data_IF_553547136566
#
_entry.id   IF_553547136566
#
_cell.length_a   1.000
_cell.length_b   1.000
_cell.length_c   1.000
_cell.angle_alpha   90.00
_cell.angle_beta   90.00
_cell.angle_gamma   90.00
#
_symmetry.space_group_name_H-M   'P 1'
#
loop_
_entity.id
_entity.type
_entity.pdbx_description
1 polymer ?
#
# COMPACT_ATOMS: atom_id res chain seq x y z
N UNK A 1 48.55 33.28 -40.84
CA UNK A 1 48.32 32.10 -39.72
C UNK A 1 47.58 31.97 -38.74
N UNK A 2 46.64 31.23 -38.73
CA UNK A 2 45.49 30.61 -37.87
C UNK A 2 46.09 30.81 -36.61
N UNK A 3 45.55 31.53 -35.61
CA UNK A 3 45.81 31.48 -34.27
C UNK A 3 44.15 31.15 -33.60
N UNK A 4 43.57 29.54 -33.91
CA UNK A 4 42.46 29.32 -33.88
C UNK A 4 42.28 28.10 -32.85
N UNK A 5 43.93 27.76 -31.93
CA UNK A 5 43.42 27.00 -30.92
C UNK A 5 43.61 27.22 -29.20
N UNK A 6 43.44 28.51 -29.02
CA UNK A 6 43.93 28.94 -27.58
C UNK A 6 42.22 28.63 -26.82
N UNK A 7 41.41 28.91 -27.11
CA UNK A 7 39.88 28.63 -26.60
C UNK A 7 39.88 27.18 -26.48
N UNK A 8 39.56 26.48 -27.68
CA UNK A 8 39.68 25.23 -27.75
C UNK A 8 39.79 24.26 -27.16
N UNK A 9 40.97 24.38 -26.40
CA UNK A 9 41.45 23.29 -24.91
C UNK A 9 40.58 23.76 -23.90
N UNK A 10 40.38 24.68 -23.37
CA UNK A 10 39.59 25.09 -22.66
C UNK A 10 38.11 24.51 -22.45
N UNK A 11 37.69 25.22 -23.71
CA UNK A 11 36.26 24.03 -23.95
C UNK A 11 36.27 22.56 -23.80
N UNK A 12 36.91 21.97 -24.37
CA UNK A 12 37.58 20.80 -24.49
C UNK A 12 37.47 20.45 -23.15
N UNK A 13 38.54 20.40 -21.92
CA UNK A 13 38.22 20.78 -20.82
C UNK A 13 36.98 20.48 -19.87
N UNK A 14 36.31 21.68 -20.18
CA UNK A 14 35.23 21.74 -19.61
C UNK A 14 34.18 20.77 -20.15
N UNK A 15 33.91 20.46 -20.98
CA UNK A 15 33.20 19.51 -21.66
C UNK A 15 33.26 18.42 -21.10
N UNK A 16 34.83 18.05 -21.23
CA UNK A 16 35.70 16.70 -20.61
C UNK A 16 34.94 16.87 -18.56
N UNK A 17 34.68 17.90 -17.70
CA UNK A 17 34.73 17.80 -16.62
C UNK A 17 33.21 17.53 -16.75
N UNK A 18 32.49 18.65 -17.54
CA UNK A 18 30.98 18.23 -17.24
C UNK A 18 30.39 16.90 -17.50
N UNK A 19 31.15 16.21 -18.72
CA UNK A 19 30.64 14.60 -18.76
C UNK A 19 31.15 13.54 -17.53
N UNK A 20 32.35 14.10 -17.08
CA UNK A 20 32.44 13.40 -15.27
C UNK A 20 31.57 13.32 -14.28
N UNK A 21 30.84 14.95 -14.16
CA UNK A 21 30.19 15.44 -13.16
C UNK A 21 29.12 14.45 -13.83
N UNK A 22 28.66 14.85 -14.85
CA UNK A 22 27.39 13.82 -15.73
C UNK A 22 27.23 12.30 -14.59
N UNK A 23 28.38 11.62 -15.70
CA UNK A 23 28.45 10.18 -14.91
C UNK A 23 28.37 10.21 -13.44
N UNK A 24 28.62 10.68 -12.46
CA UNK A 24 28.96 10.57 -11.32
C UNK A 24 27.75 10.88 -10.84
N UNK A 25 26.90 11.89 -11.22
CA UNK A 25 25.83 12.55 -11.03
C UNK A 25 24.39 10.76 -11.25
N UNK A 26 24.64 10.13 -12.63
CA UNK A 26 24.36 9.54 -13.05
C UNK A 26 24.61 7.84 -11.83
N UNK A 27 26.03 7.54 -11.29
CA UNK A 27 26.23 6.69 -10.71
C UNK A 27 25.29 6.96 -9.28
N UNK A 28 25.61 8.23 -8.51
CA UNK A 28 25.04 8.53 -7.21
C UNK A 28 23.64 8.34 -7.16
N UNK A 29 22.76 8.77 -8.12
CA UNK A 29 21.40 8.33 -8.39
C UNK A 29 20.91 6.69 -8.42
N UNK A 30 21.88 6.35 -8.88
CA UNK A 30 21.73 4.85 -9.29
C UNK A 30 22.27 4.43 -7.62
N UNK A 31 23.02 4.39 -6.80
CA UNK A 31 23.05 4.22 -5.71
C UNK A 31 21.96 4.62 -4.98
N UNK A 32 21.44 5.42 -5.22
CA UNK A 32 19.85 6.02 -3.81
C UNK A 32 18.79 5.03 -4.40
N UNK A 33 18.81 4.96 -5.50
CA UNK A 33 17.85 4.11 -6.39
C UNK A 33 17.90 2.39 -5.81
N UNK A 34 19.00 2.08 -5.56
CA UNK A 34 19.50 0.54 -5.01
C UNK A 34 19.35 0.82 -2.98
N UNK A 35 19.49 1.76 -2.77
CA UNK A 35 19.72 1.96 -1.25
C UNK A 35 18.19 2.18 -0.78
N UNK A 36 17.26 2.81 -1.33
CA UNK A 36 16.42 2.94 -1.49
C UNK A 36 15.10 1.31 -1.24
N UNK A 37 14.96 0.92 -2.50
CA UNK A 37 14.71 -0.30 -2.65
C UNK A 37 15.25 -1.26 -2.02
N UNK A 38 16.30 -1.27 -1.17
CA UNK A 38 16.87 -2.33 -0.22
C UNK A 38 16.19 -2.28 1.00
N UNK A 39 15.70 -0.82 1.61
CA UNK A 39 14.44 -0.07 2.39
C UNK A 39 13.60 -0.55 2.31
N UNK A 40 13.17 -0.42 0.93
CA UNK A 40 11.63 -1.14 1.10
C UNK A 40 11.48 -2.98 1.18
N UNK A 41 12.60 -3.09 0.59
CA UNK A 41 12.06 -4.55 0.87
C UNK A 41 12.70 -5.14 2.06
N UNK A 42 13.48 -4.40 2.89
CA UNK A 42 13.81 -4.55 4.57
C UNK A 42 12.26 -4.64 5.19
N UNK A 43 11.70 -3.44 4.63
CA UNK A 43 10.32 -2.64 5.22
C UNK A 43 9.33 -3.89 5.03
N UNK A 44 9.17 -4.81 4.11
CA UNK A 44 8.47 -5.32 3.72
C UNK A 44 8.49 -7.09 4.19
N UNK A 45 9.55 -7.10 4.52
CA UNK A 45 10.01 -8.36 5.21
C UNK A 45 9.61 -8.11 7.16
N UNK A 46 9.72 -6.90 7.69
CA UNK A 46 9.07 -6.32 8.62
C UNK A 46 8.13 -6.29 9.28
N UNK A 47 7.28 -5.66 8.08
CA UNK A 47 6.03 -5.62 8.28
C UNK A 47 5.43 -6.89 7.82
N UNK A 48 6.13 -8.33 7.29
CA UNK A 48 5.36 -9.83 7.37
C UNK A 48 5.22 -10.37 8.90
N UNK A 49 6.59 -9.89 9.38
CA UNK A 49 6.94 -10.50 10.89
C UNK A 49 5.92 -9.57 11.34
N UNK A 50 5.57 -8.75 11.32
CA UNK A 50 4.64 -7.93 12.38
C UNK A 50 3.20 -8.55 12.08
N UNK A 51 2.89 -8.56 10.54
CA UNK A 51 1.56 -9.20 10.12
C UNK A 51 1.43 -10.57 11.01
N UNK A 52 2.27 -11.78 10.86
CA UNK A 52 2.42 -12.98 11.38
C UNK A 52 1.83 -12.94 13.02
N UNK A 53 3.03 -11.86 13.52
CA UNK A 53 3.24 -11.78 15.25
C UNK A 53 1.99 -11.44 15.97
N UNK A 54 0.98 -10.62 14.93
CA UNK A 54 -0.23 -9.49 15.50
C UNK A 54 -1.25 -10.11 14.86
N UNK A 55 -1.29 -11.27 14.20
CA UNK A 55 -2.09 -11.91 12.85
C UNK A 55 -3.78 -11.49 13.94
N UNK A 56 -4.24 -12.11 14.94
CA UNK A 56 -5.41 -12.40 16.01
C UNK A 56 -5.51 -10.83 16.20
N UNK A 57 -4.65 -9.83 16.58
CA UNK A 57 -4.94 -8.79 16.81
C UNK A 57 -5.75 -7.98 15.66
N UNK A 58 -5.18 -8.50 14.11
CA UNK A 58 -5.82 -7.77 12.94
C UNK A 58 -7.15 -8.08 12.77
N UNK A 59 -7.15 -9.11 13.01
CA UNK A 59 -8.46 -10.58 12.85
C UNK A 59 -9.55 -9.85 13.56
N UNK A 60 -9.25 -9.83 15.21
CA UNK A 60 -10.23 -9.13 16.23
C UNK A 60 -11.03 -7.40 16.52
N UNK A 61 -9.58 -7.09 16.53
CA UNK A 61 -9.69 -5.44 16.52
C UNK A 61 -9.32 -4.74 15.27
N UNK A 62 -10.71 -4.09 14.69
CA UNK A 62 -10.74 -3.38 13.52
C UNK A 62 -10.06 -1.97 13.47
N UNK A 63 -10.05 -1.03 14.79
CA UNK A 63 -8.98 0.07 14.93
C UNK A 63 -7.52 -0.52 14.54
N UNK A 64 -7.38 -1.82 15.38
CA UNK A 64 -6.16 -2.02 14.97
C UNK A 64 -5.66 -2.71 13.60
N UNK A 65 -6.72 -3.11 13.24
CA UNK A 65 -6.70 -3.63 11.41
C UNK A 65 -6.31 -2.20 10.56
N UNK A 66 -7.28 -1.11 10.86
CA UNK A 66 -7.16 0.07 9.94
C UNK A 66 -5.70 0.10 9.85
N UNK A 67 -5.10 0.91 11.49
CA UNK A 67 -4.22 1.22 11.49
C UNK A 67 -2.65 0.59 10.71
N UNK A 68 -2.99 -0.81 10.94
CA UNK A 68 -2.18 -1.85 9.69
C UNK A 68 -2.04 -1.60 8.54
N UNK A 69 -3.58 -1.54 8.10
CA UNK A 69 -3.69 -0.97 6.61
C UNK A 69 -3.05 0.28 6.12
N UNK A 70 -3.24 1.23 6.61
CA UNK A 70 -2.76 2.47 6.91
C UNK A 70 -0.98 2.19 6.69
N UNK A 71 -0.57 1.70 7.35
CA UNK A 71 0.97 1.14 7.20
C UNK A 71 1.60 0.31 5.87
N UNK A 72 0.44 -0.68 5.23
CA UNK A 72 0.81 -1.12 3.83
C UNK A 72 0.16 0.17 2.97
N UNK A 73 -0.71 0.97 3.11
CA UNK A 73 -0.66 1.62 1.98
C UNK A 73 0.72 2.73 2.37
N UNK A 74 0.78 3.32 3.27
CA UNK A 74 2.29 4.24 3.06
C UNK A 74 3.26 3.83 2.43
N UNK A 75 3.68 2.07 1.94
CA UNK A 75 4.41 1.72 1.10
C UNK A 75 4.41 0.95 -0.17
N UNK A 76 3.40 1.37 -0.25
CA UNK A 76 2.36 1.13 -2.05
C UNK A 76 1.98 -0.49 -1.84
N UNK A 77 2.01 -0.83 -0.52
CA UNK A 77 1.25 -2.33 -0.52
C UNK A 77 0.16 -2.20 0.22
N UNK A 78 -0.86 -3.21 -0.85
CA UNK A 78 -2.53 -3.73 -0.93
C UNK A 78 -2.59 -5.00 -0.35
N UNK A 79 -3.11 -5.41 1.24
CA UNK A 79 -2.85 -6.68 1.53
C UNK A 79 -3.92 -7.39 0.70
N UNK A 80 -4.79 -5.94 0.62
CA UNK A 80 -6.69 -7.00 -0.32
C UNK A 80 -6.48 -7.21 -1.99
N UNK A 81 -5.50 -6.26 -2.12
CA UNK A 81 -5.37 -6.48 -4.16
C UNK A 81 -5.18 -8.39 -4.27
N UNK A 82 -4.65 -9.11 -3.76
CA UNK A 82 -4.71 -10.41 -4.11
C UNK A 82 -4.38 -11.20 -2.77
N UNK A 83 -5.42 -12.33 -2.95
CA UNK A 83 -5.34 -13.48 -2.31
C UNK A 83 -3.32 -14.53 -2.24
N UNK A 84 -2.95 -13.99 -3.79
CA UNK A 84 -1.26 -14.23 -3.51
C UNK A 84 -0.67 -13.96 -3.21
N UNK A 85 -0.88 -12.73 -2.77
CA UNK A 85 0.08 -11.77 -2.30
C UNK A 85 0.82 -12.40 -1.20
N UNK A 86 1.89 -12.05 -0.67
CA UNK A 86 2.24 -12.64 0.91
C UNK A 86 1.45 -12.37 1.33
N UNK A 87 0.49 -11.18 2.11
CA UNK A 87 -0.22 -10.65 3.03
C UNK A 87 -1.86 -11.64 3.12
N UNK A 88 -2.04 -11.69 1.38
CA UNK A 88 -3.50 -12.52 1.36
C UNK A 88 -3.52 -13.60 2.08
N UNK A 89 -2.59 -14.65 1.61
CA UNK A 89 -2.54 -16.02 2.64
C UNK A 89 -2.16 -15.85 3.87
N UNK A 90 -1.59 -14.94 3.81
CA UNK A 90 -0.67 -15.01 5.82
C UNK A 90 -2.53 -14.28 6.72
N UNK A 91 -3.02 -13.26 6.58
CA UNK A 91 -3.91 -12.58 7.24
C UNK A 91 -5.45 -12.89 6.90
N UNK A 92 -5.97 -13.71 6.25
CA UNK A 92 -7.58 -13.70 5.68
C UNK A 92 -8.15 -12.87 5.65
N UNK A 93 -7.29 -11.89 5.65
CA UNK A 93 -8.09 -10.32 5.10
C UNK A 93 -9.38 -10.06 4.08
N UNK A 94 -8.91 -10.81 2.94
CA UNK A 94 -9.19 -10.57 1.77
C UNK A 94 -10.67 -11.22 1.74
N UNK A 95 -10.17 -12.81 2.47
CA UNK A 95 -11.82 -13.38 2.99
C UNK A 95 -12.90 -12.29 3.68
N UNK A 96 -12.36 -12.27 4.80
CA UNK A 96 -13.40 -11.18 6.05
C UNK A 96 -13.45 -10.39 4.81
N UNK A 97 -13.09 -9.27 4.06
CA UNK A 97 -13.15 -8.57 3.30
C UNK A 97 -14.70 -8.81 2.04
N UNK A 98 -14.28 -9.89 1.25
CA UNK A 98 -15.04 -10.30 0.72
C UNK A 98 -16.93 -10.88 1.20
N UNK A 99 -16.26 -11.64 2.49
CA UNK A 99 -17.68 -11.92 3.21
C UNK A 99 -18.65 -10.70 3.58
N UNK A 100 -17.90 -9.32 3.72
CA UNK A 100 -18.45 -8.15 4.21
C UNK A 100 -19.38 -7.74 3.42
N UNK A 101 -18.11 -7.53 1.98
CA UNK A 101 -19.15 -7.26 0.68
C UNK A 101 -20.28 -7.87 0.35
N UNK A 102 -20.48 -9.00 0.24
CA UNK A 102 -21.14 -9.76 -0.08
C UNK A 102 -22.87 -9.70 1.37
N UNK A 103 -22.29 -9.27 2.66
CA UNK A 103 -23.60 -9.15 3.67
C UNK A 103 -24.00 -7.17 2.69
N UNK A 104 -22.97 -6.78 2.71
CA UNK A 104 -23.41 -5.22 2.77
C UNK A 104 -24.43 -5.26 0.93
N UNK A 105 -24.29 -6.03 -0.11
CA UNK A 105 -25.00 -6.36 -1.08
C UNK A 105 -26.10 -7.02 -0.65
N UNK A 106 -26.23 -7.97 0.29
CA UNK A 106 -27.29 -8.83 0.54
C UNK A 106 -28.23 -7.53 1.30
N UNK A 107 -27.79 -6.96 2.19
CA UNK A 107 -28.63 -5.72 2.87
C UNK A 107 -29.16 -4.88 2.30
N UNK A 108 -28.31 -4.60 1.32
CA UNK A 108 -28.76 -3.06 -0.74
C UNK A 108 -29.69 -3.83 -1.04
N UNK A 109 -29.79 -5.17 -1.23
CA UNK A 109 -31.11 -5.82 -2.03
C UNK A 109 -32.15 -6.28 -1.16
N UNK A 110 -32.19 -6.36 0.03
CA UNK A 110 -33.21 -6.94 1.00
C UNK A 110 -34.17 -5.52 1.50
N UNK A 111 -33.21 -4.40 1.64
CA UNK A 111 -34.17 -3.37 1.77
C UNK A 111 -34.49 -2.49 0.41
N UNK A 112 -34.19 -2.72 -0.51
CA UNK A 112 -34.30 -1.54 -1.92
C UNK A 112 -35.95 -0.97 -1.80
N UNK A 113 -36.71 -2.33 -1.63
CA UNK A 113 -38.19 -1.89 -1.78
C UNK A 113 -38.84 -0.75 -0.92
N UNK A 114 -37.74 -0.85 0.10
CA UNK A 114 -38.21 -0.11 1.16
C UNK A 114 -37.79 1.45 1.22
N UNK A 115 -36.53 1.56 0.73
CA UNK A 115 -35.64 2.52 0.86
C UNK A 115 -34.93 3.07 -0.83
N UNK A 116 -35.84 2.38 -1.80
CA UNK A 116 -35.36 2.74 -3.01
C UNK A 116 -33.69 2.61 -3.48
N UNK A 117 -33.10 2.29 -2.76
CA UNK A 117 -31.71 1.54 -2.98
C UNK A 117 -30.34 2.36 -2.35
N UNK A 118 -31.38 3.25 -1.33
CA UNK A 118 -29.85 4.33 -0.55
C UNK A 118 -30.60 3.72 0.96
N UNK A 119 -29.08 3.81 1.45
CA UNK A 119 -29.16 3.68 2.99
C UNK A 119 -27.91 4.17 3.28
N UNK A 120 -28.84 4.52 4.84
CA UNK A 120 -27.53 5.76 5.45
C UNK A 120 -26.34 4.71 5.89
N UNK A 121 -25.27 5.25 6.30
CA UNK A 121 -23.91 4.47 6.48
C UNK A 121 -24.08 3.98 8.29
N UNK A 122 -24.91 4.91 8.72
CA UNK A 122 -24.87 4.31 10.29
C UNK A 122 -25.97 3.68 10.36
N UNK A 123 -27.36 3.27 9.40
CA UNK A 123 -28.65 2.50 9.73
C UNK A 123 -27.84 1.43 9.07
N UNK A 124 -26.96 1.04 8.15
CA UNK A 124 -26.35 0.10 7.41
C UNK A 124 -25.09 -1.21 8.30
N UNK A 125 -24.46 0.29 8.80
CA UNK A 125 -23.52 -0.68 10.07
C UNK A 125 -24.57 -0.77 11.05
N UNK A 126 -25.68 -0.69 11.39
CA UNK A 126 -26.64 -0.76 12.54
C UNK A 126 -27.21 -2.60 12.27
N UNK A 127 -27.65 -2.62 11.28
CA UNK A 127 -28.20 -3.83 10.25
C UNK A 127 -27.26 -4.71 9.94
N UNK A 128 -25.99 -4.61 9.48
CA UNK A 128 -24.76 -5.41 9.59
C UNK A 128 -24.24 -5.78 11.25
N UNK A 129 -24.22 -5.25 12.05
CA UNK A 129 -23.94 -5.76 13.69
C UNK A 129 -25.10 -6.72 13.84
N UNK A 130 -26.32 -6.65 13.58
CA UNK A 130 -27.02 -7.36 13.98
C UNK A 130 -27.42 -8.49 13.48
N UNK A 131 -26.94 -8.53 11.94
CA UNK A 131 -26.80 -9.93 10.99
C UNK A 131 -25.34 -10.39 11.60
N UNK A 132 -24.54 -9.93 12.21
CA UNK A 132 -22.99 -10.24 12.76
C UNK A 132 -23.04 -10.71 13.94
N UNK A 133 -24.12 -10.61 14.88
CA UNK A 133 -23.99 -10.88 16.18
C UNK A 133 -23.56 -12.06 16.67
N UNK A 134 -23.66 -12.68 15.81
CA UNK A 134 -22.58 -14.31 16.20
C UNK A 134 -21.30 -14.41 15.58
N UNK A 135 -20.60 -13.19 15.08
CA UNK A 135 -19.46 -13.69 14.15
C UNK A 135 -18.22 -12.71 15.43
N UNK A 136 -17.10 -13.49 15.44
CA UNK A 136 -16.12 -12.94 15.82
C UNK A 136 -15.30 -11.24 15.80
N UNK A 137 -15.67 -11.23 14.17
CA UNK A 137 -14.83 -9.93 13.75
C UNK A 137 -15.41 -8.74 13.57
N UNK A 138 -14.87 -8.02 14.46
CA UNK A 138 -15.37 -6.39 14.01
C UNK A 138 -15.06 -5.75 12.67
N UNK A 139 -15.83 -4.53 12.85
CA UNK A 139 -16.23 -3.62 11.77
C UNK A 139 -15.98 -2.27 12.20
N UNK A 140 -15.01 -1.80 11.52
CA UNK A 140 -14.53 -0.53 11.94
C UNK A 140 -16.04 -0.01 11.95
N UNK A 141 -16.12 1.54 12.18
CA UNK A 141 -16.65 2.86 11.67
C UNK A 141 -16.37 3.26 10.60
#
# INVERSE_FOLDING_TARGET
MRRGGLGAAGVARRRQENRRMERIGESLEAVRLETVKEQCDTFKERLQEFATKYRSKIESDATFRAQFLGMCQSVGVDPLQSTKSVFGSMLGLGRFYAELGVQILTLCLATREDNGGLLDMDDCLSMLQNVRATSSDAISR
#
